data_IF_478740490722
#
_entry.id   IF_478740490722
#
_cell.length_a   1.000
_cell.length_b   1.000
_cell.length_c   1.000
_cell.angle_alpha   90.00
_cell.angle_beta   90.00
_cell.angle_gamma   90.00
#
_symmetry.space_group_name_H-M   'P 1'
#
loop_
_entity.id
_entity.type
_entity.pdbx_description
1 polymer ?
#
# COMPACT_ATOMS: atom_id res chain seq x y z
N UNK A 1 -18.78 2.95 3.51
CA UNK A 1 -18.07 2.41 4.14
C UNK A 1 -17.26 1.27 4.16
N UNK A 2 -15.94 1.21 4.38
CA UNK A 2 -15.18 0.13 3.83
C UNK A 2 -13.83 0.11 5.56
N UNK A 3 -14.08 -0.87 5.71
CA UNK A 3 -13.19 -1.71 6.32
C UNK A 3 -11.79 -2.39 5.95
N UNK A 4 -10.61 -2.04 6.79
CA UNK A 4 -9.47 -3.26 6.39
C UNK A 4 -9.82 -4.56 5.18
N UNK A 5 -10.38 -5.55 5.96
CA UNK A 5 -10.64 -6.66 5.25
C UNK A 5 -10.99 -6.12 3.85
N UNK A 6 -12.02 -5.01 3.54
CA UNK A 6 -12.07 -4.70 2.20
C UNK A 6 -11.43 -4.15 1.21
N UNK A 7 -10.23 -4.13 1.36
CA UNK A 7 -9.07 -3.76 0.72
C UNK A 7 -8.06 -4.62 -0.17
N UNK A 8 -7.81 -4.49 -1.00
CA UNK A 8 -7.64 -5.47 -1.91
C UNK A 8 -5.81 -5.34 -2.48
N UNK A 9 -5.88 -4.18 -2.19
CA UNK A 9 -4.41 -4.11 -2.28
C UNK A 9 -3.98 -2.49 -2.07
N UNK A 10 -2.45 -2.12 -1.48
CA UNK A 10 -1.70 -1.01 -0.77
C UNK A 10 -0.65 -0.87 -1.24
N UNK A 11 -0.34 1.00 -1.59
CA UNK A 11 0.41 1.57 -1.90
C UNK A 11 1.00 2.46 -0.40
N UNK A 12 1.98 1.88 0.25
CA UNK A 12 2.46 3.03 1.44
C UNK A 12 3.48 3.26 1.49
N UNK A 13 3.81 4.21 2.09
CA UNK A 13 5.16 5.08 2.04
C UNK A 13 6.36 4.30 3.16
N UNK A 14 6.90 3.50 1.78
CA UNK A 14 7.79 2.45 2.56
C UNK A 14 9.27 2.88 2.68
N UNK A 15 9.37 4.67 3.08
CA UNK A 15 10.51 5.18 3.53
C UNK A 15 12.25 4.63 3.35
N UNK A 16 11.58 3.60 4.88
CA UNK A 16 12.49 2.46 5.30
C UNK A 16 11.93 1.47 5.47
N UNK A 17 12.42 -0.15 5.60
CA UNK A 17 11.83 -1.23 5.84
C UNK A 17 11.03 -1.30 6.85
N UNK A 18 11.08 -0.56 7.88
CA UNK A 18 10.11 -0.91 9.31
C UNK A 18 8.90 -0.06 9.19
N UNK A 19 8.93 1.37 8.19
CA UNK A 19 7.86 2.36 7.79
C UNK A 19 6.86 1.32 7.55
N UNK A 20 6.84 0.05 6.22
CA UNK A 20 5.63 -0.67 5.51
C UNK A 20 4.74 -1.05 7.23
N UNK A 21 5.72 -2.07 8.05
CA UNK A 21 5.53 -2.47 8.80
C UNK A 21 4.28 -1.71 10.12
N UNK A 22 5.31 -0.42 10.52
CA UNK A 22 4.23 0.43 11.02
C UNK A 22 3.11 1.13 10.26
N UNK A 23 3.05 1.09 9.21
CA UNK A 23 2.35 1.58 8.66
C UNK A 23 0.80 0.31 8.42
N UNK A 24 1.45 -0.87 8.11
CA UNK A 24 0.50 -1.90 8.01
C UNK A 24 -0.33 -2.24 9.74
N UNK A 25 0.35 -1.30 10.02
CA UNK A 25 -0.24 -2.01 11.75
C UNK A 25 -0.99 -1.00 12.13
N UNK A 26 -0.80 0.64 11.73
CA UNK A 26 -1.24 1.66 12.35
C UNK A 26 -2.64 1.87 11.50
N UNK A 27 -3.10 1.20 10.57
CA UNK A 27 -3.93 1.69 9.37
C UNK A 27 -4.85 -0.18 9.83
N UNK A 28 -4.39 -0.62 10.13
CA UNK A 28 -5.45 -1.66 11.40
C UNK A 28 -5.33 -2.97 10.18
N UNK A 29 -4.20 -3.09 9.28
CA UNK A 29 -4.41 -4.51 8.81
C UNK A 29 -3.71 -5.59 9.62
N UNK A 30 -3.27 -5.16 10.72
CA UNK A 30 -2.34 -6.02 11.65
C UNK A 30 -2.60 -5.35 13.11
N UNK A 31 -2.47 -6.16 14.03
CA UNK A 31 -2.56 -5.91 15.32
C UNK A 31 -1.21 -5.46 15.54
N UNK A 32 -0.93 -4.72 16.32
CA UNK A 32 0.18 -3.95 17.00
C UNK A 32 1.30 -5.13 17.05
N UNK A 33 2.26 -5.32 16.67
CA UNK A 33 3.64 -5.90 16.86
C UNK A 33 3.28 -7.34 16.03
N UNK A 34 2.35 -7.34 14.82
CA UNK A 34 1.82 -8.17 14.39
C UNK A 34 2.42 -8.25 13.15
N UNK A 35 2.39 -6.69 12.86
CA UNK A 35 2.82 -5.95 11.09
C UNK A 35 4.20 -7.25 10.25
N UNK A 36 5.28 -7.63 11.47
CA UNK A 36 6.14 -8.28 10.31
C UNK A 36 5.91 -9.89 10.46
N UNK A 37 4.75 -10.68 10.88
CA UNK A 37 4.55 -11.68 10.53
C UNK A 37 3.69 -11.81 8.99
N UNK A 38 3.33 -10.57 9.04
CA UNK A 38 2.40 -10.52 7.15
C UNK A 38 3.21 -10.51 6.13
N UNK A 39 4.50 -10.17 6.60
CA UNK A 39 5.79 -10.22 5.41
C UNK A 39 6.70 -11.39 5.71
N UNK A 40 6.81 -12.10 7.01
CA UNK A 40 7.73 -13.05 7.02
C UNK A 40 6.75 -14.43 6.22
N UNK A 41 5.14 -14.19 6.16
CA UNK A 41 4.47 -15.28 5.91
C UNK A 41 3.98 -14.95 4.16
N UNK A 42 4.43 -14.30 4.15
CA UNK A 42 4.46 -13.57 2.26
C UNK A 42 2.97 -13.10 1.98
N UNK A 43 2.56 -12.60 2.82
CA UNK A 43 0.82 -12.26 2.78
C UNK A 43 0.86 -10.42 1.94
N UNK A 44 2.17 -10.14 2.52
CA UNK A 44 2.33 -8.89 1.91
C UNK A 44 2.72 -9.14 0.13
N UNK A 45 2.83 -9.98 -0.11
CA UNK A 45 4.07 -10.09 -1.43
C UNK A 45 2.37 -9.95 -2.66
N UNK A 46 2.80 -10.19 -4.00
CA UNK A 46 2.43 -9.71 -4.78
C UNK A 46 1.15 -10.93 -4.83
N UNK A 47 1.48 -12.27 -4.49
CA UNK A 47 0.83 -12.98 -4.52
C UNK A 47 -0.06 -13.92 -3.54
N UNK A 48 -0.16 -12.69 -2.30
CA UNK A 48 -0.16 -13.23 -0.92
C UNK A 48 -2.11 -12.28 -1.00
N UNK A 49 -2.76 -12.39 0.18
CA UNK A 49 -3.77 -11.94 0.92
C UNK A 49 -3.80 -10.71 0.52
N UNK A 50 -2.93 -9.76 0.77
CA UNK A 50 -2.61 -8.20 1.16
C UNK A 50 -1.92 -7.97 0.30
N UNK A 51 -1.49 -7.79 -0.54
CA UNK A 51 -0.18 -7.62 -1.73
C UNK A 51 -0.32 -5.64 -1.42
N UNK A 52 0.97 -5.39 -1.30
CA UNK A 52 1.69 -4.23 -0.91
C UNK A 52 2.83 -3.71 -1.69
N UNK A 53 2.41 -2.70 -1.90
CA UNK A 53 3.81 -2.07 -3.11
C UNK A 53 4.16 -2.77 -3.93
N UNK A 54 2.91 -3.20 -5.08
CA UNK A 54 3.06 -3.85 -6.23
C UNK A 54 4.06 -3.18 -7.39
N UNK A 55 4.10 -1.65 -7.03
CA UNK A 55 4.87 -1.11 -8.13
C UNK A 55 6.44 -1.04 -7.98
N UNK A 56 6.80 -1.65 -6.63
CA UNK A 56 7.74 -1.77 -5.93
C UNK A 56 8.58 -0.40 -4.26
N UNK A 57 7.20 0.07 -4.64
CA UNK A 57 7.68 1.38 -3.44
C UNK A 57 8.69 2.33 -3.92
N UNK A 58 8.89 3.27 -2.41
CA UNK A 58 10.03 3.90 -2.71
C UNK A 58 11.10 3.02 -2.72
N UNK A 59 11.74 1.95 -1.81
CA UNK A 59 12.73 1.18 -2.09
C UNK A 59 13.19 0.41 -3.39
N UNK A 60 12.05 0.01 -4.00
CA UNK A 60 11.88 -0.29 -5.57
C UNK A 60 12.61 0.60 -6.86
N UNK A 61 11.54 1.32 -7.15
CA UNK A 61 10.95 2.47 -7.55
C UNK A 61 11.65 3.95 -7.76
N UNK A 62 11.81 4.24 -6.45
CA UNK A 62 12.78 5.61 -6.03
C UNK A 62 11.72 6.25 -5.51
N UNK A 63 12.08 7.42 -4.42
CA UNK A 63 11.28 8.69 -4.18
C UNK A 63 11.25 10.08 -4.75
N UNK A 64 11.00 10.39 -5.52
CA UNK A 64 11.05 12.10 -5.57
C UNK A 64 10.14 12.40 -4.82
N UNK A 65 10.66 13.65 -4.27
CA UNK A 65 9.62 13.74 -3.58
C UNK A 65 8.74 15.41 -3.95
N UNK A 66 7.64 14.99 -3.63
CA UNK A 66 6.68 15.89 -4.37
C UNK A 66 5.91 15.14 -5.25
N UNK A 67 6.13 13.68 -5.73
CA UNK A 67 5.65 13.01 -6.79
C UNK A 67 5.33 11.61 -6.00
N UNK A 68 6.03 11.13 -5.15
CA UNK A 68 5.41 10.21 -4.71
C UNK A 68 4.15 9.49 -4.25
N UNK A 69 3.45 10.65 -3.88
CA UNK A 69 1.82 10.59 -3.77
C UNK A 69 1.01 10.10 -4.66
N UNK A 70 1.15 11.01 -5.67
CA UNK A 70 1.01 11.27 -7.01
C UNK A 70 1.21 9.99 -7.62
N UNK A 71 2.26 8.66 -7.83
CA UNK A 71 2.62 8.10 -8.19
C UNK A 71 1.70 6.60 -7.21
N UNK A 72 1.54 6.96 -6.41
CA UNK A 72 0.87 5.74 -5.82
C UNK A 72 -0.56 5.71 -6.13
N UNK A 73 -1.33 6.95 -6.22
CA UNK A 73 -2.55 6.66 -7.13
C UNK A 73 -2.58 6.60 -8.35
N UNK A 74 -1.69 6.67 -9.26
CA UNK A 74 -1.36 6.71 -10.82
C UNK A 74 -1.22 4.74 -10.47
N UNK A 75 -0.36 4.19 -9.42
CA UNK A 75 -0.60 2.83 -9.59
C UNK A 75 -1.62 2.07 -9.02
N UNK A 76 -2.17 2.39 -7.91
CA UNK A 76 -3.17 2.13 -7.40
C UNK A 76 -4.60 2.07 -8.81
N UNK A 77 -4.58 2.86 -9.50
CA UNK A 77 -5.56 2.65 -10.87
C UNK A 77 -5.28 2.25 -11.28
N UNK A 78 -3.72 1.89 -11.92
CA UNK A 78 -3.51 0.87 -12.78
C UNK A 78 -4.51 -0.17 -12.13
N UNK A 79 -4.05 -0.81 -10.90
CA UNK A 79 -4.44 -2.15 -10.36
C UNK A 79 -6.06 -2.16 -10.39
N UNK A 80 -6.63 -1.08 -10.45
CA UNK A 80 -8.23 -1.10 -10.49
C UNK A 80 -8.63 -1.47 -11.90
N UNK A 81 -8.29 -0.57 -12.73
CA UNK A 81 -8.99 -0.48 -14.36
C UNK A 81 -7.53 -1.85 -14.63
N UNK A 82 -7.19 -2.70 -14.14
CA UNK A 82 -6.23 -4.37 -14.57
C UNK A 82 -5.15 -3.76 -15.71
N UNK A 83 -4.54 -2.92 -15.71
CA UNK A 83 -3.38 -2.76 -16.28
C UNK A 83 -2.02 -2.48 -15.84
N UNK A 84 -1.88 -3.10 -14.62
CA UNK A 84 -0.79 -2.69 -13.72
C UNK A 84 -0.17 -4.06 -14.61
N UNK A 85 1.55 -3.41 -14.66
CA UNK A 85 2.11 -5.06 -14.96
C UNK A 85 2.23 -5.81 -13.82
N UNK A 86 2.19 -5.13 -12.69
CA UNK A 86 2.37 -6.36 -11.35
C UNK A 86 0.66 -6.93 -10.64
N UNK A 87 -0.08 -7.32 -12.28
CA UNK A 87 -1.38 -6.82 -11.80
C UNK A 87 -2.23 -8.22 -10.72
N UNK A 88 -2.81 -7.56 -9.55
CA UNK A 88 -2.94 -8.77 -8.52
C UNK A 88 -4.74 -8.66 -9.19
N UNK A 89 -5.55 -9.94 -8.90
CA UNK A 89 -6.62 -10.47 -9.46
C UNK A 89 -7.86 -9.46 -9.18
N UNK A 90 -9.14 -8.87 -9.18
CA UNK A 90 -10.08 -9.05 -8.52
C UNK A 90 -9.94 -7.82 -7.79
N UNK A 91 -9.33 -6.75 -7.94
CA UNK A 91 -9.04 -5.67 -7.64
C UNK A 91 -10.47 -4.86 -7.55
N UNK A 92 -11.08 -4.29 -6.38
CA UNK A 92 -12.34 -3.22 -6.20
C UNK A 92 -11.70 -2.26 -5.45
N UNK A 93 -11.11 -2.35 -4.27
CA UNK A 93 -10.55 -1.36 -3.40
C UNK A 93 -9.48 -1.27 -3.22
N UNK A 94 -8.68 -0.20 -3.37
CA UNK A 94 -7.10 -0.22 -2.99
C UNK A 94 -6.81 1.08 -2.34
N UNK A 95 -6.23 1.19 -1.42
CA UNK A 95 -5.52 2.26 -0.37
C UNK A 95 -4.22 2.99 -0.63
N UNK A 96 -4.66 4.01 -0.84
CA UNK A 96 -2.75 4.35 -0.52
C UNK A 96 -2.19 5.27 0.73
N UNK A 97 -1.46 5.22 0.86
CA UNK A 97 -0.99 5.98 2.47
C UNK A 97 0.35 6.61 2.77
N UNK A 98 0.70 7.79 2.61
CA UNK A 98 1.54 8.81 2.37
C UNK A 98 1.70 9.47 3.53
N UNK A 99 3.20 9.82 3.72
CA UNK A 99 3.32 10.59 5.24
C UNK A 99 4.29 11.23 4.67
N UNK A 100 4.39 12.97 4.89
CA UNK A 100 5.35 14.00 5.17
C UNK A 100 5.73 14.47 5.97
N UNK A 101 6.86 14.43 6.41
CA UNK A 101 8.14 15.02 7.23
C UNK A 101 7.90 14.20 8.73
N UNK A 102 8.88 13.29 8.70
CA UNK A 102 8.60 12.24 9.85
C UNK A 102 7.33 12.05 10.54
N UNK A 103 6.16 12.15 10.18
CA UNK A 103 5.00 11.73 10.46
C UNK A 103 4.02 12.82 10.42
N UNK A 104 4.78 14.08 10.49
CA UNK A 104 3.84 15.60 10.89
C UNK A 104 2.58 15.65 9.88
N UNK A 105 2.63 14.91 8.46
CA UNK A 105 1.23 15.17 7.50
C UNK A 105 1.73 13.67 6.88
N UNK A 106 -0.06 13.08 7.41
CA UNK A 106 -0.31 11.96 7.13
C UNK A 106 -1.51 11.44 5.89
N UNK A 107 -1.53 11.30 4.79
CA UNK A 107 -2.67 11.63 3.93
C UNK A 107 -3.27 9.54 3.75
N UNK A 108 -4.28 9.45 4.03
CA UNK A 108 -4.76 8.15 3.33
C UNK A 108 -6.12 8.49 2.51
N UNK A 109 -6.09 7.41 1.34
CA UNK A 109 -6.37 7.91 0.33
C UNK A 109 -6.98 6.39 -0.28
N UNK A 110 -8.53 6.23 -0.24
CA UNK A 110 -9.24 4.99 -1.01
C UNK A 110 -9.79 5.04 -2.17
N UNK A 111 -9.26 4.27 -3.29
CA UNK A 111 -9.94 4.38 -4.16
C UNK A 111 -10.73 3.03 -4.59
N UNK A 112 -11.48 3.47 -5.04
CA UNK A 112 -13.07 1.75 -5.64
C UNK A 112 -13.47 2.19 -6.84
N UNK A 113 -13.21 0.75 -7.59
CA UNK A 113 -13.73 -0.12 -8.88
C UNK A 113 -15.11 0.16 -8.57
N UNK A 114 -15.99 0.00 -9.77
CA UNK A 114 -16.81 -0.43 -10.08
C UNK A 114 -17.85 -1.45 -10.09
#
# INVERSE_FOLDING_TARGET
DTAPEDIDVLEVHDCFTIAEIIALEALGFYDRGEGTRGAVDGETALDGKLPVNTSGGLLGKGHPVGVTGIGQIVELTKQIDGRHPNQVEGVNAALAHNVGGSGASTTVTILGGE
#
